data_IF_116419964156
#
_entry.id   IF_116419964156
#
_cell.length_a   1.000
_cell.length_b   1.000
_cell.length_c   1.000
_cell.angle_alpha   90.00
_cell.angle_beta   90.00
_cell.angle_gamma   90.00
#
_symmetry.space_group_name_H-M   'P 1'
#
loop_
_entity.id
_entity.type
_entity.pdbx_description
1 polymer ?
#
# COMPACT_ATOMS: atom_id res chain seq x y z
N UNK A 1 -4.95 2.20 28.31
CA UNK A 1 -3.87 2.18 27.72
C UNK A 1 -3.95 1.83 25.99
N UNK A 2 -3.75 2.76 24.93
CA UNK A 2 -3.63 2.48 23.96
C UNK A 2 -2.08 2.03 23.41
N UNK A 3 -2.60 0.32 23.58
CA UNK A 3 -1.16 -0.55 23.25
C UNK A 3 -0.87 -0.08 21.90
N UNK A 4 0.18 0.63 21.43
CA UNK A 4 0.68 1.15 20.26
C UNK A 4 1.78 0.10 20.26
N UNK A 5 1.94 -0.48 19.16
CA UNK A 5 2.94 -1.45 18.14
C UNK A 5 2.78 -2.71 18.67
N UNK A 6 2.75 -3.51 19.21
CA UNK A 6 2.52 -4.78 19.56
C UNK A 6 1.39 -5.47 20.30
N UNK A 7 0.65 -6.23 19.80
CA UNK A 7 0.23 -7.22 20.32
C UNK A 7 -0.20 -8.45 19.64
N UNK A 8 -0.77 -9.72 20.46
CA UNK A 8 -1.23 -11.12 20.10
C UNK A 8 -1.93 -11.08 18.53
N UNK A 9 -2.93 -10.01 18.25
CA UNK A 9 -3.72 -10.13 17.60
C UNK A 9 -2.88 -9.29 16.11
N UNK A 10 -2.12 -8.05 16.44
CA UNK A 10 -0.79 -7.94 15.19
C UNK A 10 0.28 -9.31 15.40
N UNK A 11 0.08 -9.51 16.04
CA UNK A 11 1.29 -10.78 15.33
C UNK A 11 0.42 -12.02 14.76
N UNK A 12 -0.25 -12.18 15.13
CA UNK A 12 -1.45 -13.14 14.48
C UNK A 12 -1.80 -13.03 12.84
N UNK A 13 -2.02 -11.36 12.81
CA UNK A 13 -2.04 -10.94 11.70
C UNK A 13 -0.51 -10.81 10.50
N UNK A 14 0.40 -10.62 11.24
CA UNK A 14 1.82 -10.87 10.48
C UNK A 14 1.81 -12.01 10.19
N UNK A 15 1.94 -13.37 11.20
CA UNK A 15 2.03 -14.78 10.60
C UNK A 15 1.22 -15.10 9.40
N UNK A 16 -0.42 -14.77 9.65
CA UNK A 16 -1.10 -15.02 9.08
C UNK A 16 -0.72 -14.54 7.63
N UNK A 17 -0.50 -12.51 7.21
CA UNK A 17 0.00 -12.80 5.78
C UNK A 17 1.52 -13.20 5.45
N UNK A 18 2.33 -13.70 7.03
CA UNK A 18 3.61 -14.04 5.95
C UNK A 18 3.51 -15.96 5.25
N UNK A 19 2.18 -16.56 6.11
CA UNK A 19 1.96 -17.48 5.62
C UNK A 19 1.16 -17.26 3.92
N UNK A 20 0.53 -16.32 3.60
CA UNK A 20 0.16 -16.03 2.56
C UNK A 20 0.92 -15.56 1.36
N UNK A 21 1.61 -14.83 1.92
CA UNK A 21 3.05 -14.42 1.03
C UNK A 21 3.50 -15.45 1.27
N UNK A 22 4.07 -16.21 1.61
CA UNK A 22 5.48 -17.49 1.81
C UNK A 22 6.26 -17.62 -0.01
N UNK A 23 5.04 -17.38 -1.16
CA UNK A 23 6.23 -18.31 -2.18
C UNK A 23 6.37 -16.84 -2.93
N UNK A 24 6.01 -15.31 -2.41
CA UNK A 24 6.16 -14.06 -2.65
C UNK A 24 7.71 -13.25 -2.38
N UNK A 25 8.03 -12.41 -3.24
CA UNK A 25 9.09 -11.53 -3.28
C UNK A 25 8.52 -10.27 -3.96
N UNK A 26 9.16 -8.97 -3.54
CA UNK A 26 8.38 -7.80 -4.13
C UNK A 26 9.28 -7.94 -5.50
N UNK A 27 8.55 -7.27 -6.59
CA UNK A 27 9.10 -7.23 -7.90
C UNK A 27 10.14 -6.60 -7.98
N UNK A 28 11.14 -7.68 -8.75
CA UNK A 28 12.55 -6.73 -9.14
C UNK A 28 13.76 -6.97 -8.06
N UNK A 29 13.05 -7.65 -6.92
CA UNK A 29 13.88 -8.08 -5.96
C UNK A 29 14.08 -9.29 -5.34
N UNK A 30 15.02 -9.89 -4.08
CA UNK A 30 14.67 -10.79 -3.45
C UNK A 30 14.03 -10.77 -2.36
N UNK A 31 13.78 -10.04 -1.95
CA UNK A 31 13.02 -9.73 -0.12
C UNK A 31 11.57 -10.08 0.07
N UNK A 32 11.82 -10.80 0.60
CA UNK A 32 10.13 -11.67 1.10
C UNK A 32 8.89 -10.84 1.03
N UNK A 33 7.60 -10.64 0.30
CA UNK A 33 7.01 -9.63 0.36
C UNK A 33 6.44 -9.36 1.19
N UNK A 34 6.16 -9.83 2.90
CA UNK A 34 5.70 -9.94 4.18
C UNK A 34 6.82 -8.32 4.35
N UNK A 35 7.60 -8.27 4.01
CA UNK A 35 8.30 -6.91 4.40
C UNK A 35 7.50 -5.75 4.52
N UNK A 36 6.63 -5.69 2.87
CA UNK A 36 5.66 -4.48 2.42
C UNK A 36 4.64 -4.09 4.31
N UNK A 37 4.18 -5.25 4.03
CA UNK A 37 2.79 -5.44 4.82
C UNK A 37 3.22 -4.94 6.38
N UNK A 38 4.41 -5.51 6.81
CA UNK A 38 5.56 -5.37 8.16
C UNK A 38 5.80 -3.82 8.51
N UNK A 39 6.35 -2.83 7.24
CA UNK A 39 6.55 -2.15 7.21
C UNK A 39 5.34 -0.72 7.38
N UNK A 40 4.36 -1.44 6.65
CA UNK A 40 2.83 -0.53 6.86
C UNK A 40 2.67 -0.68 8.16
N UNK A 41 2.55 -1.82 9.01
CA UNK A 41 1.93 -1.92 10.43
C UNK A 41 2.92 -0.82 11.57
N UNK A 42 4.30 -1.00 11.08
CA UNK A 42 5.14 -0.26 11.43
C UNK A 42 5.31 1.42 11.44
N UNK A 43 4.99 1.90 10.41
CA UNK A 43 4.34 3.26 10.15
C UNK A 43 3.17 3.60 10.79
N UNK A 44 2.33 2.86 10.85
CA UNK A 44 0.44 2.76 11.46
C UNK A 44 0.94 3.03 13.04
N UNK A 45 1.71 2.00 13.66
CA UNK A 45 2.28 2.24 14.80
C UNK A 45 3.05 3.55 15.41
N UNK A 46 3.83 4.10 14.41
CA UNK A 46 4.68 5.25 15.04
C UNK A 46 3.98 6.35 14.71
N UNK A 47 2.97 6.30 14.20
CA UNK A 47 1.86 7.45 14.47
C UNK A 47 0.70 7.03 15.43
N UNK A 48 0.50 6.16 16.09
CA UNK A 48 -0.44 6.12 17.28
C UNK A 48 -1.80 5.43 16.69
N UNK A 49 -1.72 4.55 15.76
CA UNK A 49 -2.70 4.42 15.15
C UNK A 49 -3.53 2.69 15.98
N UNK A 50 -4.54 2.61 16.07
CA UNK A 50 -5.34 1.68 16.86
C UNK A 50 -5.11 0.06 15.91
N UNK A 51 -4.99 -0.66 16.90
CA UNK A 51 -4.68 -1.95 16.80
C UNK A 51 -5.36 -2.93 15.45
N UNK A 52 -7.14 -2.23 14.55
CA UNK A 52 -7.97 -2.48 14.34
C UNK A 52 -7.09 -1.73 12.77
N UNK A 53 -6.56 -0.51 12.80
CA UNK A 53 -6.13 0.21 11.81
C UNK A 53 -4.94 -0.90 11.62
N UNK A 54 -3.80 -0.88 11.96
CA UNK A 54 -2.90 -1.75 11.97
C UNK A 54 -2.83 -2.66 11.54
N UNK A 55 -3.89 -4.07 12.04
CA UNK A 55 -4.35 -5.26 11.35
C UNK A 55 -4.77 -5.40 10.18
N UNK A 56 -5.46 -4.49 9.79
CA UNK A 56 -6.29 -3.94 8.32
C UNK A 56 -4.95 -3.54 7.60
N UNK A 57 -4.08 -3.01 7.65
CA UNK A 57 -3.08 -2.57 7.31
C UNK A 57 -2.08 -3.28 6.83
N UNK A 58 -2.04 -4.92 7.54
CA UNK A 58 -1.02 -5.83 7.85
C UNK A 58 -2.32 -6.93 6.42
N UNK A 59 -3.28 -6.61 6.37
CA UNK A 59 -4.23 -8.08 5.55
C UNK A 59 -4.57 -7.40 4.23
N UNK A 60 -4.42 -6.02 4.32
CA UNK A 60 -4.91 -5.15 2.78
C UNK A 60 -4.12 -5.93 1.95
N UNK A 61 -2.71 -6.12 2.00
CA UNK A 61 -2.14 -6.72 0.78
C UNK A 61 -2.82 -8.75 0.19
N UNK A 62 -3.10 -9.20 1.83
CA UNK A 62 -3.60 -10.41 1.52
C UNK A 62 -4.78 -10.84 0.65
N UNK A 63 -5.70 -9.74 0.94
CA UNK A 63 -7.26 -9.90 -0.26
C UNK A 63 -6.98 -9.39 -1.43
N UNK A 64 -5.50 -8.63 -1.68
CA UNK A 64 -5.43 -7.91 -2.99
C UNK A 64 -4.40 -8.90 -3.65
N UNK A 65 -3.47 -9.73 -3.09
CA UNK A 65 -2.47 -10.04 -3.78
C UNK A 65 -2.51 -11.70 -3.55
N UNK A 66 -2.83 -12.34 -3.01
CA UNK A 66 -2.83 -13.92 -2.24
C UNK A 66 -4.15 -14.38 -3.25
N UNK A 67 -4.93 -13.37 -3.94
CA UNK A 67 -5.87 -14.38 -4.64
C UNK A 67 -5.26 -15.61 -5.55
N UNK A 68 -5.37 -16.76 -5.60
CA UNK A 68 -4.90 -17.72 -6.65
C UNK A 68 -6.17 -19.13 -6.72
N UNK A 69 -5.75 -20.03 -7.48
CA UNK A 69 -6.39 -21.21 -7.64
C UNK A 69 -7.09 -22.12 -6.34
N UNK A 70 -6.36 -21.76 -5.31
CA UNK A 70 -5.92 -22.26 -4.09
C UNK A 70 -6.88 -21.62 -2.67
N UNK A 71 -6.96 -20.19 -3.25
CA UNK A 71 -7.80 -19.36 -2.51
C UNK A 71 -8.49 -18.18 -3.45
N UNK A 72 -9.96 -18.37 -3.19
CA UNK A 72 -10.58 -17.15 -3.96
C UNK A 72 -10.93 -16.30 -3.39
N UNK A 73 -11.27 -14.65 -3.98
CA UNK A 73 -10.87 -13.44 -3.11
C UNK A 73 -12.59 -14.10 -1.85
N UNK A 74 -13.16 -14.38 -2.14
CA UNK A 74 -14.48 -14.52 -1.47
C UNK A 74 -13.74 -15.36 -0.01
N UNK A 75 -13.08 -16.75 -0.33
CA UNK A 75 -12.71 -17.11 0.67
C UNK A 75 -11.81 -16.50 1.67
N UNK A 76 -10.51 -15.71 0.96
CA UNK A 76 -9.90 -15.05 1.77
C UNK A 76 -10.69 -14.00 2.46
N UNK A 77 -11.73 -12.93 1.82
CA UNK A 77 -12.76 -12.23 2.59
C UNK A 77 -13.28 -13.02 4.07
N UNK A 78 -13.60 -14.52 3.63
CA UNK A 78 -14.60 -15.28 4.62
C UNK A 78 -13.58 -15.24 5.67
N UNK A 79 -12.23 -15.93 5.46
CA UNK A 79 -10.96 -15.93 6.42
C UNK A 79 -10.23 -14.90 7.42
N UNK A 80 -9.75 -13.57 6.78
CA UNK A 80 -9.73 -12.56 6.99
C UNK A 80 -11.41 -12.30 8.15
N UNK A 81 -12.25 -12.20 8.16
CA UNK A 81 -13.49 -11.66 8.56
C UNK A 81 -13.78 -12.62 10.04
N UNK A 82 -13.60 -13.68 10.16
CA UNK A 82 -13.58 -15.13 10.89
C UNK A 82 -12.54 -14.50 11.93
N UNK A 83 -11.26 -14.94 11.34
CA UNK A 83 -10.36 -14.42 12.33
C UNK A 83 -9.87 -12.89 12.57
N UNK A 84 -10.21 -11.82 11.65
CA UNK A 84 -10.15 -10.45 12.44
C UNK A 84 -10.80 -9.72 12.77
N UNK A 85 -12.13 -9.82 12.00
CA UNK A 85 -13.15 -9.10 12.56
C UNK A 85 -13.79 -8.69 11.29
N UNK A 86 -15.14 -8.24 10.99
CA UNK A 86 -15.97 -7.83 9.66
C UNK A 86 -14.72 -6.25 9.96
N UNK A 87 -15.03 -5.94 10.81
CA UNK A 87 -14.70 -4.37 10.34
C UNK A 87 -12.91 -4.14 9.99
N UNK A 88 -12.27 -5.37 10.48
CA UNK A 88 -10.74 -5.13 9.77
C UNK A 88 -11.17 -5.30 8.40
N UNK A 89 -12.11 -6.32 8.00
CA UNK A 89 -12.07 -6.74 6.36
C UNK A 89 -12.75 -5.58 6.33
N UNK A 90 -13.55 -4.83 6.25
CA UNK A 90 -14.33 -3.45 5.56
C UNK A 90 -13.43 -2.74 5.32
N UNK A 91 -12.26 -2.35 6.68
CA UNK A 91 -11.18 -1.60 6.31
C UNK A 91 -10.02 -1.69 4.96
N UNK A 92 -9.94 -3.02 5.00
CA UNK A 92 -9.03 -3.77 4.28
C UNK A 92 -9.39 -3.50 2.80
N UNK A 93 -10.84 -3.79 2.60
CA UNK A 93 -11.35 -3.85 1.24
C UNK A 93 -11.93 -2.33 0.82
N UNK A 94 -11.81 -1.79 1.61
CA UNK A 94 -12.25 0.04 1.57
C UNK A 94 -10.75 0.43 0.63
N UNK A 95 -9.92 -0.07 0.95
CA UNK A 95 -8.33 0.46 0.15
C UNK A 95 -7.74 -0.34 -0.71
N UNK A 96 -8.07 -1.55 -0.84
CA UNK A 96 -7.57 -2.52 -2.18
C UNK A 96 -8.27 -2.38 -3.19
N UNK A 97 -7.56 -2.44 -4.03
CA UNK A 97 -8.15 -2.02 -5.84
C UNK A 97 -9.02 -3.43 -6.16
N UNK A 98 -9.82 -3.10 -6.77
CA UNK A 98 -11.22 -3.65 -7.52
C UNK A 98 -10.59 -4.40 -8.83
N UNK A 99 -11.06 -5.54 -9.19
CA UNK A 99 -10.29 -5.81 -10.63
C UNK A 99 -11.66 -6.21 -11.44
N UNK A 100 -13.04 -6.18 -10.60
CA UNK A 100 -14.26 -6.31 -11.17
C UNK A 100 -15.42 -4.99 -10.75
N UNK A 101 -15.96 -4.36 -11.11
CA UNK A 101 -16.87 -3.43 -10.83
C UNK A 101 -18.18 -3.84 -10.05
N UNK A 102 -19.09 -2.75 -9.59
CA UNK A 102 -20.73 -3.22 -8.85
C UNK A 102 -21.45 -3.84 -10.17
N UNK A 103 -21.39 -4.14 -11.31
CA UNK A 103 -21.71 -4.44 -12.30
C UNK A 103 -21.05 -5.91 -12.82
N UNK A 104 -19.84 -6.27 -12.08
CA UNK A 104 -19.63 -7.73 -12.90
C UNK A 104 -18.50 -7.34 -13.91
N UNK A 105 -18.32 -5.98 -14.31
CA UNK A 105 -17.44 -5.89 -15.77
C UNK A 105 -15.68 -5.70 -15.15
N UNK A 106 -14.93 -6.55 -15.80
CA UNK A 106 -13.32 -5.87 -15.53
C UNK A 106 -13.08 -4.70 -15.68
N UNK A 107 -12.05 -4.24 -14.75
CA UNK A 107 -11.98 -2.64 -14.88
C UNK A 107 -10.74 -2.97 -15.55
N UNK A 108 -10.22 -1.95 -16.49
CA UNK A 108 -8.83 -1.38 -17.07
C UNK A 108 -7.99 -0.97 -16.00
N UNK A 109 -7.03 -1.14 -16.46
CA UNK A 109 -5.73 -0.75 -14.91
C UNK A 109 -6.14 0.83 -14.99
N UNK A 110 -6.23 1.75 -16.11
CA UNK A 110 -6.62 3.29 -15.34
C UNK A 110 -7.86 3.26 -14.90
N UNK A 111 -9.10 2.32 -15.25
CA UNK A 111 -10.43 2.50 -14.38
C UNK A 111 -10.07 2.26 -13.08
N UNK A 112 -9.16 1.29 -12.67
CA UNK A 112 -8.67 0.30 -11.39
C UNK A 112 -8.78 1.29 -10.52
N UNK A 113 -7.68 2.46 -11.26
CA UNK A 113 -6.96 3.61 -10.88
C UNK A 113 -8.15 4.85 -10.53
N UNK A 114 -8.71 4.91 -11.12
CA UNK A 114 -9.98 5.90 -11.07
C UNK A 114 -10.86 5.38 -9.81
N UNK A 115 -11.37 4.22 -10.28
CA UNK A 115 -12.18 3.43 -8.75
C UNK A 115 -11.65 3.68 -7.16
N UNK A 116 -10.08 3.03 -7.10
CA UNK A 116 -9.34 3.19 -6.43
C UNK A 116 -9.47 4.85 -5.36
N UNK A 117 -9.01 5.96 -6.10
CA UNK A 117 -9.01 7.20 -5.55
C UNK A 117 -10.57 7.65 -5.16
N UNK A 118 -11.53 6.99 -5.45
CA UNK A 118 -12.47 7.59 -5.40
C UNK A 118 -13.46 6.71 -4.48
N UNK A 119 -13.17 5.24 -4.11
CA UNK A 119 -13.29 4.76 -2.88
C UNK A 119 -12.34 5.29 -1.96
N UNK A 120 -11.16 5.42 -1.69
CA UNK A 120 -10.18 5.81 -0.91
C UNK A 120 -10.72 6.97 -0.11
N UNK A 121 -11.38 8.07 -0.80
CA UNK A 121 -12.42 9.02 -0.91
C UNK A 121 -13.30 8.88 -0.12
N UNK A 122 -14.23 8.06 0.04
CA UNK A 122 -15.20 7.17 0.68
C UNK A 122 -14.72 6.77 1.78
N UNK A 123 -13.76 6.19 2.11
CA UNK A 123 -13.55 5.33 3.00
C UNK A 123 -13.39 6.00 4.47
N UNK A 124 -13.69 5.45 5.59
CA UNK A 124 -13.69 5.84 6.60
C UNK A 124 -12.16 6.17 7.20
N UNK A 125 -11.90 7.13 8.27
CA UNK A 125 -10.77 7.43 8.65
C UNK A 125 -9.57 6.83 8.81
N UNK A 126 -9.91 5.65 9.12
CA UNK A 126 -9.26 3.72 9.40
C UNK A 126 -8.71 3.60 7.74
N UNK A 127 -9.26 3.46 7.18
CA UNK A 127 -9.27 3.35 5.62
C UNK A 127 -8.06 4.47 5.00
N UNK A 128 -8.18 5.28 4.89
CA UNK A 128 -7.26 6.74 4.86
C UNK A 128 -6.12 6.18 5.56
N UNK A 129 -5.89 6.18 6.56
CA UNK A 129 -4.55 6.01 7.18
C UNK A 129 -3.70 4.66 6.54
N UNK A 130 -4.76 3.84 6.40
CA UNK A 130 -4.01 2.31 5.66
C UNK A 130 -3.61 2.58 4.30
N UNK A 131 -4.88 3.46 3.57
CA UNK A 131 -4.13 3.96 2.36
C UNK A 131 -2.65 4.60 2.44
N UNK A 132 -2.59 5.87 3.15
CA UNK A 132 -1.53 6.54 2.76
C UNK A 132 -0.44 6.20 3.73
N UNK A 133 -0.37 5.46 4.27
CA UNK A 133 0.75 4.79 4.78
C UNK A 133 1.37 3.56 3.84
N UNK A 134 0.67 2.78 3.45
CA UNK A 134 1.00 2.20 1.79
C UNK A 134 1.54 2.91 1.23
N UNK A 135 1.08 4.18 0.81
CA UNK A 135 1.78 5.43 0.01
C UNK A 135 3.14 5.98 -0.03
N UNK A 136 3.26 6.47 1.65
CA UNK A 136 4.27 6.25 2.23
C UNK A 136 5.25 5.51 2.16
N UNK A 137 5.02 4.11 2.53
CA UNK A 137 5.76 2.81 2.20
C UNK A 137 6.70 2.72 0.97
N UNK A 138 5.66 2.69 -0.04
CA UNK A 138 5.49 2.65 -1.80
C UNK A 138 6.53 4.03 -2.42
N UNK A 139 6.40 4.97 -1.88
CA UNK A 139 7.47 6.05 -2.07
C UNK A 139 8.74 6.04 -1.76
N UNK A 140 8.35 6.20 -0.34
CA UNK A 140 9.77 5.55 0.30
C UNK A 140 10.82 4.32 -0.16
N UNK A 141 10.48 3.45 -0.54
CA UNK A 141 10.85 2.33 -1.13
C UNK A 141 11.32 2.27 -2.46
N UNK A 142 10.97 3.48 -3.42
CA UNK A 142 11.25 3.57 -4.85
C UNK A 142 12.40 4.54 -4.67
N UNK A 143 12.40 5.67 -3.49
CA UNK A 143 13.59 5.99 -3.70
C UNK A 143 15.16 6.09 -2.63
N UNK A 144 14.45 4.68 -1.74
CA UNK A 144 15.84 3.96 -1.34
C UNK A 144 16.52 3.64 -2.34
N UNK A 145 15.60 2.78 -3.29
CA UNK A 145 15.80 1.70 -4.30
C UNK A 145 16.71 2.75 -5.33
N UNK A 146 16.03 4.11 -5.67
CA UNK A 146 16.92 4.68 -6.70
C UNK A 146 17.98 5.62 -6.23
N UNK A 147 18.42 5.67 -4.76
CA UNK A 147 19.51 6.19 -4.04
C UNK A 147 20.71 5.13 -3.90
N UNK A 148 20.30 3.57 -4.13
CA UNK A 148 21.10 2.55 -3.89
C UNK A 148 21.41 2.21 -5.43
N UNK A 149 21.00 1.87 -6.69
CA UNK A 149 20.70 1.91 -7.44
C UNK A 149 22.01 2.60 -8.55
N UNK A 150 23.01 2.10 -9.56
CA UNK A 150 23.71 2.66 -10.32
C UNK A 150 23.07 3.13 -11.70
N UNK A 151 21.68 2.30 -12.40
CA UNK A 151 21.36 2.31 -12.68
C UNK A 151 19.61 2.44 -12.71
N UNK A 152 19.14 3.98 -12.89
CA UNK A 152 17.70 4.27 -12.21
C UNK A 152 16.72 3.64 -13.29
N UNK A 153 16.60 3.15 -14.18
CA UNK A 153 16.18 2.56 -15.03
C UNK A 153 15.83 1.15 -14.87
N UNK A 154 16.55 0.02 -14.15
CA UNK A 154 15.97 -1.12 -13.69
C UNK A 154 15.65 -0.99 -12.51
N UNK A 155 15.47 0.30 -11.81
CA UNK A 155 13.82 0.77 -10.64
C UNK A 155 12.66 0.86 -11.26
N UNK A 156 12.59 1.82 -12.15
CA UNK A 156 11.55 2.59 -12.77
C UNK A 156 10.85 0.95 -14.01
N UNK A 157 11.26 0.56 -14.45
CA UNK A 157 11.15 -0.50 -15.46
C UNK A 157 10.50 -1.97 -14.21
N UNK A 158 10.02 -1.67 -13.29
CA UNK A 158 9.37 -2.42 -12.29
C UNK A 158 8.04 -2.27 -12.46
N UNK A 159 7.82 -0.94 -12.80
CA UNK A 159 6.57 -0.76 -12.68
C UNK A 159 5.83 -0.53 -14.12
N UNK A 160 4.21 -0.43 -14.22
CA UNK A 160 3.49 -0.49 -15.12
C UNK A 160 3.61 0.87 -15.63
N UNK A 161 3.74 1.15 -16.96
CA UNK A 161 3.98 2.76 -17.25
C UNK A 161 4.64 3.85 -16.79
N UNK A 162 6.03 3.24 -16.13
CA UNK A 162 7.42 3.13 -16.18
C UNK A 162 7.43 4.49 -15.09
N UNK A 163 8.49 5.33 -14.93
CA UNK A 163 9.08 6.49 -14.18
C UNK A 163 7.46 7.42 -14.09
N UNK A 164 7.07 7.77 -15.06
CA UNK A 164 5.99 9.31 -14.93
C UNK A 164 4.71 8.56 -14.91
N UNK A 165 4.46 7.45 -14.97
CA UNK A 165 3.08 7.38 -13.98
C UNK A 165 3.10 6.27 -13.17
N UNK A 166 4.34 6.26 -12.27
CA UNK A 166 4.74 5.71 -10.86
C UNK A 166 3.78 7.19 -10.28
N UNK A 167 5.35 8.00 -10.52
CA UNK A 167 5.02 9.51 -9.96
C UNK A 167 3.94 10.34 -10.03
N UNK A 168 2.95 10.16 -11.04
CA UNK A 168 1.75 10.83 -11.08
C UNK A 168 0.40 10.14 -10.23
N UNK A 169 1.02 8.64 -10.31
CA UNK A 169 0.32 7.98 -9.44
C UNK A 169 0.39 8.40 -7.57
N UNK A 170 1.75 8.41 -7.50
CA UNK A 170 1.99 8.63 -5.84
C UNK A 170 1.59 10.35 -5.83
N UNK A 171 1.54 11.25 -6.10
CA UNK A 171 1.16 12.62 -6.62
C UNK A 171 -0.62 12.52 -6.36
N UNK A 172 -1.33 12.32 -7.18
CA UNK A 172 -2.46 11.72 -7.59
C UNK A 172 -3.41 11.62 -5.94
N UNK A 173 -2.60 10.12 -5.68
CA UNK A 173 -3.61 9.54 -4.11
C UNK A 173 -2.83 10.81 -3.17
N UNK A 174 -1.91 11.71 -2.90
CA UNK A 174 -1.31 12.50 -1.98
C UNK A 174 -2.23 13.77 -1.95
N UNK A 175 -2.57 14.29 -3.36
CA UNK A 175 -3.33 15.33 -3.59
C UNK A 175 -4.72 15.01 -3.25
N UNK A 176 -5.43 14.25 -3.59
CA UNK A 176 -6.79 13.36 -3.00
C UNK A 176 -7.37 13.49 -1.72
N UNK A 177 -5.76 12.74 -1.22
CA UNK A 177 -6.34 12.84 0.94
C UNK A 177 -5.89 13.91 0.85
N UNK A 178 -5.21 15.06 0.60
CA UNK A 178 -5.73 16.30 1.11
C UNK A 178 -6.43 16.98 0.82
N UNK A 179 -7.03 16.86 -0.21
CA UNK A 179 -8.36 17.57 -1.10
C UNK A 179 -9.47 17.09 -0.31
N UNK A 180 -9.54 15.93 0.16
CA UNK A 180 -10.59 15.52 0.79
C UNK A 180 -10.60 15.60 2.77
N UNK A 181 -9.61 16.56 2.99
CA UNK A 181 -9.16 16.88 4.61
C UNK A 181 -8.66 16.03 5.88
N UNK A 182 -7.79 14.85 4.76
CA UNK A 182 -7.09 14.70 5.54
C UNK A 182 -5.84 14.83 6.09
N UNK A 183 -5.80 15.47 7.28
CA UNK A 183 -4.74 16.32 7.61
C UNK A 183 -4.32 15.45 9.14
N UNK A 184 -3.42 13.84 8.61
CA UNK A 184 -2.93 12.97 9.41
C UNK A 184 -1.45 13.97 9.38
N UNK A 185 -0.74 13.32 10.71
CA UNK A 185 0.59 14.25 11.13
C UNK A 185 1.96 13.72 9.96
N UNK A 186 1.75 12.30 9.40
CA UNK A 186 2.20 11.92 8.35
C UNK A 186 2.25 12.67 6.99
N UNK A 187 1.16 13.26 6.69
CA UNK A 187 1.01 13.76 5.19
C UNK A 187 2.20 14.90 4.87
N UNK A 188 2.49 15.58 5.83
CA UNK A 188 3.78 16.60 5.83
C UNK A 188 4.89 15.62 5.03
N UNK A 189 5.28 14.50 5.68
CA UNK A 189 6.47 13.09 5.25
C UNK A 189 5.47 12.95 4.14
N UNK A 190 4.57 12.21 4.13
CA UNK A 190 4.32 12.01 2.37
C UNK A 190 4.18 12.93 1.53
N UNK A 191 4.05 13.98 1.48
CA UNK A 191 3.94 15.12 0.54
C UNK A 191 5.63 15.68 0.40
N UNK A 192 6.98 15.45 1.19
CA UNK A 192 7.64 15.70 1.03
C UNK A 192 8.74 14.52 0.30
N UNK A 193 8.63 13.11 0.59
CA UNK A 193 8.83 11.88 -0.20
C UNK A 193 8.20 12.21 -1.53
N UNK A 194 6.40 12.62 -1.86
CA UNK A 194 6.65 12.81 -3.38
C UNK A 194 7.03 13.58 -3.90
N UNK A 195 7.08 15.10 -3.49
CA UNK A 195 8.40 15.72 -3.64
C UNK A 195 9.66 15.53 -4.56
N UNK A 196 10.33 14.88 -3.05
CA UNK A 196 11.48 13.93 -3.83
C UNK A 196 11.39 13.16 -4.88
N UNK A 197 10.41 12.04 -5.08
CA UNK A 197 10.49 11.42 -6.17
C UNK A 197 10.09 12.19 -7.29
N UNK A 198 9.50 12.91 -7.47
CA UNK A 198 9.29 14.37 -8.58
C UNK A 198 10.98 14.94 -9.04
N UNK A 199 11.59 15.33 -7.74
CA UNK A 199 13.10 16.24 -7.97
C UNK A 199 13.97 14.89 -8.04
N UNK A 200 13.71 13.42 -8.57
CA UNK A 200 14.44 12.75 -9.23
C UNK A 200 14.21 12.54 -10.24
N UNK A 201 13.05 12.87 -11.06
CA UNK A 201 12.97 13.08 -11.88
C UNK A 201 13.40 13.80 -13.29
N UNK A 202 13.79 14.79 -12.72
CA UNK A 202 14.18 16.14 -13.03
C UNK A 202 16.02 16.17 -13.49
N UNK A 203 16.13 15.36 -12.60
CA UNK A 203 18.11 15.04 -12.31
C UNK A 203 18.22 14.51 -13.48
N UNK A 204 19.42 15.36 -14.38
CA UNK A 204 19.71 14.60 -15.58
C UNK A 204 20.51 13.52 -15.13
N UNK A 205 20.88 12.64 -15.83
CA UNK A 205 21.79 11.59 -15.41
C UNK A 205 23.15 11.81 -16.46
N UNK A 206 24.44 12.24 -15.60
CA UNK A 206 25.70 13.10 -15.62
C UNK A 206 26.33 12.28 -15.68
N UNK A 207 26.12 11.00 -16.78
CA UNK A 207 27.69 9.99 -16.76
C UNK A 207 28.84 10.96 -17.11
N UNK A 208 29.32 11.20 -15.69
CA UNK A 208 30.89 11.78 -16.49
C UNK A 208 31.25 10.38 -16.14
N UNK A 209 32.02 10.50 -17.92
CA UNK A 209 32.76 9.94 -18.52
C UNK A 209 34.53 9.83 -17.64
#
# INVERSE_FOLDING_TARGET
MSTTGYSDRINHALAFAAKHHDQQVRKGTRLPYVTRPANVAIILARYDQDEQTIVAGILQDVVEDCVRDAFSLPMLEQRVGDKFGRDVLDTALAVTPRRIDDDGIELSHDDRRDDFVERMARAGERGRWVCAANELHGANTILADLRRTIDPGIVWGRFTGGKDATIRWHRRVCDRLTEIGFDAPFMTELRAVVSDLEAWSETPVSFEA
#
